data_IF_430446759563
#
_entry.id   IF_430446759563
#
_cell.length_a   1.000
_cell.length_b   1.000
_cell.length_c   1.000
_cell.angle_alpha   90.00
_cell.angle_beta   90.00
_cell.angle_gamma   90.00
#
_symmetry.space_group_name_H-M   'P 1'
#
loop_
_entity.id
_entity.type
_entity.pdbx_description
1 polymer ?
#
# COMPACT_ATOMS: atom_id res chain seq x y z
N UNK A 1 25.77 -5.14 35.79
CA UNK A 1 24.75 -4.34 34.58
C UNK A 1 25.57 -3.65 33.31
N UNK A 2 25.96 -4.23 32.90
CA UNK A 2 26.78 -3.16 31.60
C UNK A 2 27.03 -3.98 30.62
N UNK A 3 26.07 -5.50 30.71
CA UNK A 3 25.75 -5.75 29.65
C UNK A 3 24.83 -5.51 29.14
N UNK A 4 23.62 -5.30 29.73
CA UNK A 4 21.94 -4.63 29.16
C UNK A 4 22.24 -3.34 28.29
N UNK A 5 22.95 -2.47 28.83
CA UNK A 5 22.79 -1.07 28.44
C UNK A 5 23.46 -0.99 26.59
N UNK A 6 24.02 -2.09 26.49
CA UNK A 6 25.20 -2.21 25.05
C UNK A 6 24.40 -3.29 24.20
N UNK A 7 23.36 -3.91 24.83
CA UNK A 7 22.27 -4.91 23.51
C UNK A 7 21.14 -3.71 23.44
N UNK A 8 20.55 -3.03 24.24
CA UNK A 8 19.40 -2.24 24.34
C UNK A 8 20.14 -1.24 23.26
N UNK A 9 21.03 -0.54 23.54
CA UNK A 9 21.92 0.05 22.20
C UNK A 9 21.79 -0.21 21.18
N UNK A 10 21.60 -1.19 20.49
CA UNK A 10 21.97 -2.34 19.59
C UNK A 10 20.82 -2.15 19.19
N UNK A 11 19.55 -3.01 19.86
CA UNK A 11 18.18 -2.72 19.27
C UNK A 11 17.72 -1.42 18.84
N UNK A 12 18.02 -0.48 19.09
CA UNK A 12 17.37 1.02 19.36
C UNK A 12 18.34 1.16 17.91
N UNK A 13 19.12 0.84 17.72
CA UNK A 13 20.24 1.25 16.17
C UNK A 13 19.33 0.60 15.20
N UNK A 14 18.70 -0.20 15.35
CA UNK A 14 18.41 -1.75 14.39
C UNK A 14 17.08 -0.87 13.91
N UNK A 15 15.98 -0.59 15.16
CA UNK A 15 14.78 -0.22 14.94
C UNK A 15 15.05 1.62 14.50
N UNK A 16 15.58 2.35 14.72
CA UNK A 16 15.68 3.47 13.58
C UNK A 16 16.04 3.33 12.27
N UNK A 17 17.14 2.33 12.27
CA UNK A 17 17.64 1.64 10.82
C UNK A 17 16.22 1.52 10.03
N UNK A 18 15.25 -0.07 10.53
CA UNK A 18 14.73 -0.35 9.96
C UNK A 18 13.07 0.98 9.71
N UNK A 19 12.78 1.77 10.30
CA UNK A 19 11.72 2.74 10.65
C UNK A 19 12.25 3.88 9.13
N UNK A 20 13.62 4.49 8.99
CA UNK A 20 13.90 5.16 8.10
C UNK A 20 13.62 4.27 7.07
N UNK A 21 14.50 3.06 6.57
CA UNK A 21 14.24 2.64 5.70
C UNK A 21 13.34 2.09 5.31
N UNK A 22 11.74 1.88 5.93
CA UNK A 22 10.43 1.63 5.59
C UNK A 22 9.19 2.79 5.46
N UNK A 23 10.12 4.01 5.78
CA UNK A 23 9.80 5.39 5.49
C UNK A 23 10.02 6.20 4.20
N UNK A 24 11.01 5.25 3.32
CA UNK A 24 11.56 5.40 1.98
C UNK A 24 12.57 6.53 2.12
N UNK A 25 13.26 6.70 3.59
CA UNK A 25 15.21 7.29 2.72
C UNK A 25 15.86 6.66 1.96
N UNK A 26 16.71 7.09 1.62
CA UNK A 26 17.53 6.81 0.43
C UNK A 26 18.70 5.56 1.22
N UNK A 27 19.54 5.18 1.05
CA UNK A 27 20.74 4.30 1.85
C UNK A 27 21.63 5.02 2.29
N UNK A 28 21.71 6.03 1.22
CA UNK A 28 22.80 7.12 1.21
C UNK A 28 22.43 7.72 2.31
N UNK A 29 21.63 8.36 2.89
CA UNK A 29 20.90 9.14 3.99
C UNK A 29 21.23 8.77 4.94
N UNK A 30 20.71 7.14 4.96
CA UNK A 30 20.69 6.62 6.12
C UNK A 30 22.14 6.22 6.18
N UNK A 31 23.32 5.67 5.93
CA UNK A 31 24.16 5.84 6.19
C UNK A 31 25.02 6.83 7.03
N UNK A 32 24.56 8.36 5.66
CA UNK A 32 25.46 9.28 6.91
C UNK A 32 24.22 9.60 8.11
N UNK A 33 23.28 9.59 8.24
CA UNK A 33 22.62 9.51 9.64
C UNK A 33 23.51 8.61 10.34
N UNK A 34 23.68 7.72 10.46
CA UNK A 34 24.81 6.71 11.34
C UNK A 34 26.13 6.29 11.37
N UNK A 35 26.64 7.23 10.52
CA UNK A 35 27.63 8.06 10.54
C UNK A 35 28.79 6.58 9.49
N UNK A 36 28.14 5.95 9.02
CA UNK A 36 28.83 4.14 8.23
C UNK A 36 29.00 4.81 6.64
N UNK A 37 29.94 3.92 6.23
CA UNK A 37 30.11 3.47 4.99
C UNK A 37 29.05 3.28 4.31
N UNK A 38 28.38 3.56 3.44
CA UNK A 38 27.27 3.33 2.64
C UNK A 38 26.82 1.96 1.71
N UNK A 39 27.72 0.83 1.66
CA UNK A 39 27.98 -0.57 1.74
C UNK A 39 27.23 -0.88 3.19
N UNK A 40 27.58 -0.15 4.16
CA UNK A 40 27.00 -1.13 5.34
C UNK A 40 25.76 -1.18 5.58
N UNK A 41 25.22 -0.18 5.26
CA UNK A 41 23.30 -0.93 5.39
C UNK A 41 22.84 -1.93 4.32
N UNK A 42 23.19 -1.94 2.95
CA UNK A 42 23.58 -3.09 2.45
C UNK A 42 23.94 -4.31 2.83
N UNK A 43 24.36 -4.35 3.63
CA UNK A 43 24.68 -5.43 4.82
C UNK A 43 24.47 -5.73 5.70
N UNK A 44 23.65 -4.77 6.55
CA UNK A 44 22.36 -4.77 7.77
C UNK A 44 20.75 -5.19 6.52
N UNK A 45 20.47 -5.43 5.79
CA UNK A 45 19.71 -5.75 4.46
C UNK A 45 19.36 -7.16 4.05
N UNK A 46 20.18 -7.53 4.34
CA UNK A 46 21.15 -9.27 4.22
C UNK A 46 21.02 -9.95 5.27
N UNK A 47 20.62 -9.48 6.27
CA UNK A 47 20.98 -10.01 7.95
C UNK A 47 19.36 -10.41 8.05
N UNK A 48 18.89 -11.68 8.81
CA UNK A 48 17.31 -12.19 8.43
C UNK A 48 16.74 -11.72 9.71
N UNK A 49 17.43 -11.13 11.22
CA UNK A 49 17.06 -10.63 12.12
C UNK A 49 16.36 -9.05 11.59
N UNK A 50 17.16 -8.40 10.98
CA UNK A 50 16.63 -7.08 10.40
C UNK A 50 14.99 -7.06 9.32
N UNK A 51 15.89 -8.38 8.26
CA UNK A 51 14.44 -8.61 7.18
C UNK A 51 13.52 -8.67 7.94
N UNK A 52 13.12 -9.57 9.21
CA UNK A 52 12.38 -9.73 9.86
C UNK A 52 11.48 -8.27 10.06
N UNK A 53 12.28 -7.51 10.84
CA UNK A 53 11.79 -6.54 11.70
C UNK A 53 11.33 -5.77 10.58
N UNK A 54 11.84 -4.97 9.38
CA UNK A 54 11.22 -4.16 8.41
C UNK A 54 10.00 -5.07 7.73
N UNK A 55 9.87 -6.39 8.05
CA UNK A 55 8.38 -6.66 7.51
C UNK A 55 7.28 -6.81 8.22
N UNK A 56 7.53 -6.99 10.03
CA UNK A 56 6.80 -6.38 10.86
C UNK A 56 6.62 -5.07 10.50
N UNK A 57 7.31 -3.96 10.87
CA UNK A 57 7.33 -2.89 10.47
C UNK A 57 6.42 -2.26 9.62
N UNK A 58 6.31 -2.98 8.06
CA UNK A 58 5.86 -2.40 6.71
C UNK A 58 3.85 -3.46 7.66
N UNK A 59 4.10 -4.62 8.11
CA UNK A 59 2.56 -4.92 8.53
C UNK A 59 1.85 -4.33 9.39
N UNK A 60 2.56 -3.51 10.20
CA UNK A 60 2.31 -2.61 11.35
C UNK A 60 2.29 -1.63 10.69
N UNK A 61 2.35 -0.72 9.46
CA UNK A 61 2.12 0.42 8.78
C UNK A 61 0.84 -0.07 7.92
N UNK A 62 0.64 -1.24 7.45
CA UNK A 62 -0.34 -1.37 6.64
C UNK A 62 -1.23 -1.35 7.25
N UNK A 63 -1.28 -2.41 8.57
CA UNK A 63 -2.47 -2.47 9.43
C UNK A 63 -3.14 -0.86 10.44
N UNK A 64 -1.72 -0.02 10.37
CA UNK A 64 -2.53 1.39 11.02
C UNK A 64 -3.16 1.89 9.95
N UNK A 65 -2.42 2.09 8.31
CA UNK A 65 -3.38 2.63 7.30
C UNK A 65 -4.76 1.84 7.19
N UNK A 66 -5.29 0.88 7.25
CA UNK A 66 -6.65 -0.07 7.21
C UNK A 66 -7.07 0.52 8.35
N UNK A 67 -6.52 0.72 9.66
CA UNK A 67 -7.14 1.10 10.87
C UNK A 67 -7.74 2.18 10.50
N UNK A 68 -7.06 3.27 9.97
CA UNK A 68 -7.24 4.74 9.72
C UNK A 68 -8.23 5.04 8.92
N UNK A 69 -8.03 4.14 7.68
CA UNK A 69 -9.38 3.93 6.71
C UNK A 69 -10.78 3.74 7.57
N UNK A 70 -10.75 2.33 8.15
CA UNK A 70 -11.67 2.26 9.09
C UNK A 70 -12.55 2.62 10.00
N UNK A 71 -11.73 3.32 10.77
CA UNK A 71 -12.10 4.61 11.76
C UNK A 71 -13.10 5.43 11.00
N UNK A 72 -12.76 5.94 10.01
CA UNK A 72 -13.13 6.98 9.26
C UNK A 72 -14.67 6.76 8.00
N UNK A 73 -15.02 4.98 8.14
CA UNK A 73 -15.61 5.22 7.25
C UNK A 73 -17.42 5.63 6.89
N UNK A 74 -17.53 5.75 8.07
CA UNK A 74 -19.28 6.48 8.00
C UNK A 74 -18.58 7.80 7.74
N UNK A 75 -17.59 8.78 7.70
CA UNK A 75 -17.57 9.94 7.18
C UNK A 75 -17.76 9.83 5.85
N UNK A 76 -16.69 8.59 5.33
CA UNK A 76 -16.65 8.79 4.01
C UNK A 76 -18.36 8.47 3.24
N UNK A 77 -18.78 7.62 3.89
CA UNK A 77 -20.16 7.88 3.12
C UNK A 77 -21.44 8.98 3.18
N UNK A 78 -20.63 9.72 4.34
CA UNK A 78 -21.49 11.15 4.62
C UNK A 78 -21.47 11.74 3.13
N UNK A 79 -19.92 11.73 3.20
CA UNK A 79 -19.16 12.57 2.12
C UNK A 79 -20.09 12.63 0.77
N UNK A 80 -20.26 10.75 0.38
CA UNK A 80 -20.46 10.44 -0.53
C UNK A 80 -21.61 11.20 -0.92
N UNK A 81 -22.51 10.79 0.31
CA UNK A 81 -23.94 11.45 -0.07
C UNK A 81 -24.75 12.64 0.12
N UNK A 82 -23.49 13.87 0.44
CA UNK A 82 -23.37 14.89 0.32
C UNK A 82 -22.81 15.48 -1.21
N UNK A 83 -21.53 14.77 -1.55
CA UNK A 83 -21.25 15.36 -2.47
C UNK A 83 -22.55 14.63 -3.96
N UNK A 84 -22.57 13.86 -3.97
CA UNK A 84 -23.72 13.62 -4.56
C UNK A 84 -25.26 14.07 -5.15
N UNK A 85 -25.46 15.38 -3.80
CA UNK A 85 -26.61 16.36 -3.85
C UNK A 85 -26.56 17.58 -4.40
N UNK A 86 -24.54 17.64 -4.57
CA UNK A 86 -24.28 19.01 -5.26
C UNK A 86 -24.54 18.93 -6.53
N UNK A 87 -25.52 20.45 -6.82
CA UNK A 87 -24.81 20.89 -8.43
C UNK A 87 -23.34 20.82 -8.79
N UNK A 88 -22.64 21.05 -8.13
CA UNK A 88 -21.01 21.46 -8.46
C UNK A 88 -20.48 20.39 -8.99
N UNK A 89 -19.50 20.66 -9.74
CA UNK A 89 -18.84 19.40 -10.14
C UNK A 89 -17.57 19.22 -9.14
N UNK A 90 -18.10 17.67 -8.51
CA UNK A 90 -16.73 17.29 -7.79
C UNK A 90 -16.22 15.93 -7.89
N UNK A 91 -16.41 15.41 -9.29
CA UNK A 91 -15.91 13.69 -9.74
C UNK A 91 -15.07 13.50 -8.69
N UNK A 92 -13.87 14.66 -8.95
CA UNK A 92 -12.35 14.00 -7.82
C UNK A 92 -12.86 13.59 -6.88
N UNK A 93 -13.28 14.62 -5.96
CA UNK A 93 -13.75 14.21 -4.53
C UNK A 93 -14.74 13.06 -4.32
N UNK A 94 -15.81 12.83 -4.78
CA UNK A 94 -16.90 11.94 -5.08
C UNK A 94 -15.87 10.11 -5.21
N UNK A 95 -15.12 10.42 -6.22
CA UNK A 95 -13.87 8.96 -6.92
C UNK A 95 -12.86 8.64 -5.57
N UNK A 96 -12.74 9.59 -4.95
CA UNK A 96 -11.88 9.34 -4.28
C UNK A 96 -12.47 8.75 -2.86
N UNK A 97 -13.92 9.36 -2.42
CA UNK A 97 -14.84 8.64 -1.28
C UNK A 97 -14.77 7.01 -1.59
N UNK A 98 -15.53 7.18 -2.96
CA UNK A 98 -15.55 5.93 -3.97
C UNK A 98 -14.54 4.63 -3.23
N UNK A 99 -13.43 5.06 -3.60
CA UNK A 99 -12.59 4.58 -3.47
C UNK A 99 -11.97 4.39 -2.14
N UNK A 100 -11.86 5.15 -1.39
CA UNK A 100 -11.90 4.89 0.17
C UNK A 100 -13.03 3.35 0.65
N UNK A 101 -13.82 3.92 0.84
CA UNK A 101 -15.17 2.95 0.86
C UNK A 101 -14.93 1.36 0.08
N UNK A 102 -14.46 1.66 -1.17
CA UNK A 102 -14.22 0.11 -1.57
C UNK A 102 -12.85 -0.61 -0.90
N UNK A 103 -12.09 0.01 -0.23
CA UNK A 103 -11.09 -0.51 0.18
C UNK A 103 -11.41 -1.40 1.94
N UNK A 104 -12.95 -0.95 2.29
CA UNK A 104 -13.50 -2.04 3.58
C UNK A 104 -14.24 -2.65 2.57
N UNK A 105 -15.41 -2.07 1.77
CA UNK A 105 -16.47 -2.94 1.81
C UNK A 105 -16.09 -4.23 0.16
N UNK A 106 -14.41 -4.07 -0.40
CA UNK A 106 -14.77 -4.47 -1.80
C UNK A 106 -15.55 -3.90 -3.06
N UNK A 107 -14.19 -3.93 -3.83
CA UNK A 107 -15.16 -3.56 -5.25
C UNK A 107 -16.32 -4.63 -5.55
N UNK A 108 -17.36 -3.80 -6.25
CA UNK A 108 -17.75 -4.84 -6.73
C UNK A 108 -17.77 -4.98 -8.23
N UNK A 109 -17.14 -6.14 -8.47
CA UNK A 109 -16.77 -6.50 -9.62
C UNK A 109 -17.64 -6.79 -10.55
N UNK A 110 -17.71 -6.62 -11.88
CA UNK A 110 -19.28 -7.23 -12.67
C UNK A 110 -17.76 -8.41 -13.34
N UNK A 111 -18.15 -10.19 -12.76
CA UNK A 111 -17.76 -11.23 -13.54
C UNK A 111 -17.83 -11.23 -14.65
N UNK A 112 -17.60 -11.68 -15.97
CA UNK A 112 -17.79 -12.59 -17.06
C UNK A 112 -17.17 -13.95 -17.46
N UNK A 113 -18.56 -14.36 -17.39
CA UNK A 113 -18.47 -15.57 -17.22
C UNK A 113 -17.92 -16.30 -19.14
N UNK A 114 -16.82 -15.76 -19.25
CA UNK A 114 -16.00 -17.23 -20.97
C UNK A 114 -15.55 -18.55 -20.57
N UNK A 115 -16.69 -19.07 -21.46
CA UNK A 115 -16.32 -20.71 -21.51
C UNK A 115 -15.78 -20.95 -23.03
N UNK A 116 -14.54 -21.15 -22.80
CA UNK A 116 -14.13 -21.58 -23.34
C UNK A 116 -14.42 -23.34 -24.47
N UNK A 117 -14.13 -23.56 -25.82
CA UNK A 117 -14.82 -24.81 -25.86
C UNK A 117 -13.99 -25.84 -25.25
N UNK A 118 -12.96 -25.91 -24.64
CA UNK A 118 -12.44 -26.88 -23.99
C UNK A 118 -12.96 -26.78 -22.10
N UNK A 119 -14.09 -26.64 -21.80
CA UNK A 119 -14.74 -26.61 -20.62
C UNK A 119 -13.58 -25.63 -19.60
N UNK A 120 -13.08 -25.18 -19.72
CA UNK A 120 -12.15 -24.54 -18.39
C UNK A 120 -12.74 -23.17 -18.13
N UNK A 121 -13.21 -23.01 -17.04
CA UNK A 121 -13.69 -21.51 -16.48
C UNK A 121 -12.03 -20.56 -15.92
N UNK A 122 -12.81 -19.52 -16.98
CA UNK A 122 -11.37 -18.39 -16.92
C UNK A 122 -12.55 -17.19 -16.16
N UNK A 123 -12.15 -16.79 -14.63
CA UNK A 123 -11.97 -15.50 -14.06
C UNK A 123 -11.66 -14.62 -14.51
N UNK A 124 -12.51 -13.55 -15.50
CA UNK A 124 -11.55 -12.67 -15.93
C UNK A 124 -12.27 -11.20 -15.47
N UNK A 125 -12.03 -10.04 -15.08
CA UNK A 125 -12.39 -8.54 -14.66
C UNK A 125 -12.70 -7.69 -16.09
N UNK A 126 -13.16 -6.86 -15.54
CA UNK A 126 -13.43 -5.83 -17.41
C UNK A 126 -12.58 -5.02 -16.81
N UNK A 127 -11.77 -4.64 -15.63
CA UNK A 127 -10.39 -3.86 -15.43
C UNK A 127 -9.65 -4.33 -16.30
N UNK A 128 -9.44 -5.89 -16.56
CA UNK A 128 -8.26 -6.35 -17.04
C UNK A 128 -7.99 -5.73 -18.29
N UNK A 129 -9.12 -5.92 -19.21
CA UNK A 129 -9.40 -5.83 -20.46
C UNK A 129 -8.75 -4.36 -21.65
N UNK A 130 -7.53 -3.93 -21.79
CA UNK A 130 -7.23 -2.85 -22.29
C UNK A 130 -7.77 -2.33 -23.37
N UNK A 131 -8.58 -0.96 -23.15
CA UNK A 131 -9.43 -0.39 -24.45
C UNK A 131 -8.35 -0.33 -25.41
N UNK A 132 -8.71 -1.24 -26.61
CA UNK A 132 -8.47 -1.23 -27.83
C UNK A 132 -9.21 -0.25 -28.15
N UNK A 133 -8.64 1.10 -28.90
CA UNK A 133 -9.17 2.32 -29.65
C UNK A 133 -9.79 2.11 -31.01
N UNK A 134 -8.62 0.88 -31.43
CA UNK A 134 -8.65 0.49 -32.78
C UNK A 134 -9.62 0.25 -33.81
N UNK A 135 -11.09 -0.26 -33.36
CA UNK A 135 -11.71 -0.53 -33.94
C UNK A 135 -12.79 0.29 -34.22
N UNK A 136 -13.15 1.52 -34.87
CA UNK A 136 -13.48 2.14 -35.50
C UNK A 136 -13.25 2.59 -36.85
N UNK A 137 -12.50 1.86 -37.82
CA UNK A 137 -12.96 1.86 -39.22
C UNK A 137 -13.94 1.37 -39.23
N UNK A 138 -15.15 2.60 -39.98
CA UNK A 138 -16.61 2.54 -40.58
C UNK A 138 -15.83 1.80 -42.00
N UNK A 139 -16.83 0.84 -42.37
CA UNK A 139 -16.84 0.55 -43.88
C UNK A 139 -17.30 1.95 -45.10
#
# INVERSE_FOLDING_TARGET
>A
MAKNDKVIGNELLQDKFVQMYCTGLKIVDIAIEFGVDRSTPYLWLKRDDIKDKIEKYKQEIETTGKNFIKGRYVEYLKNIDKLARQDDDKRTALSANQWLVEKMDGKATTMIDLTTKDGNNINVTLEDYPYDEDNNEEE
#
